data_IF_381019980136
#
_entry.id   IF_381019980136
#
_cell.length_a   1.000
_cell.length_b   1.000
_cell.length_c   1.000
_cell.angle_alpha   90.00
_cell.angle_beta   90.00
_cell.angle_gamma   90.00
#
_symmetry.space_group_name_H-M   'P 1'
#
loop_
_entity.id
_entity.type
_entity.pdbx_description
1 polymer ?
#
# COMPACT_ATOMS: atom_id res chain seq x y z
N UNK A 1 -0.76 7.61 -13.07
CA UNK A 1 0.09 8.15 -12.41
C UNK A 1 0.44 7.08 -11.29
N UNK A 2 2.24 6.65 -11.57
CA UNK A 2 2.21 5.44 -11.19
C UNK A 2 1.71 4.96 -9.32
N UNK A 3 1.99 5.97 -8.86
CA UNK A 3 1.74 5.77 -7.47
C UNK A 3 -0.23 5.25 -6.90
N UNK A 4 -0.66 6.12 -8.07
CA UNK A 4 -2.57 5.58 -8.09
C UNK A 4 -2.49 4.12 -8.45
N UNK A 5 -2.11 3.62 -9.11
CA UNK A 5 -2.12 2.59 -9.80
C UNK A 5 -1.41 1.25 -8.78
N UNK A 6 -0.45 1.48 -7.89
CA UNK A 6 0.03 1.17 -7.18
C UNK A 6 -0.70 0.48 -5.66
N UNK A 7 -1.39 2.24 -5.78
CA UNK A 7 -2.32 1.81 -4.55
C UNK A 7 -3.92 1.48 -4.46
N UNK A 8 -4.02 1.31 -6.43
CA UNK A 8 -5.17 0.77 -6.72
C UNK A 8 -5.17 -1.06 -6.59
N UNK A 9 -3.86 -1.06 -7.27
CA UNK A 9 -3.47 -2.55 -7.24
C UNK A 9 -3.40 -3.28 -5.60
N UNK A 10 -3.12 -2.67 -4.73
CA UNK A 10 -3.37 -2.91 -3.35
C UNK A 10 -4.27 -3.27 -2.99
N UNK A 11 -5.26 -2.13 -3.13
CA UNK A 11 -6.85 -2.68 -2.75
C UNK A 11 -7.16 -3.48 -3.50
N UNK A 12 -7.10 -3.62 -4.85
CA UNK A 12 -7.73 -5.20 -5.67
C UNK A 12 -7.09 -6.13 -4.94
N UNK A 13 -6.29 -6.18 -4.15
CA UNK A 13 -5.76 -7.06 -3.62
C UNK A 13 -6.32 -7.59 -2.12
N UNK A 14 -6.89 -6.67 -1.66
CA UNK A 14 -7.82 -7.05 -0.18
C UNK A 14 -7.09 -6.20 0.43
N UNK A 15 -6.23 -5.51 0.28
CA UNK A 15 -5.24 -4.48 1.59
C UNK A 15 -5.86 -2.91 1.81
N UNK A 16 -6.12 -2.55 2.70
CA UNK A 16 -6.63 -1.26 3.12
C UNK A 16 -5.51 -0.37 3.31
N UNK A 17 -5.33 0.95 2.48
CA UNK A 17 -4.69 1.40 2.35
C UNK A 17 -5.03 2.81 3.03
N UNK A 18 -4.02 3.59 3.86
CA UNK A 18 -4.03 4.58 4.11
C UNK A 18 -2.78 5.95 3.83
N UNK A 19 -3.17 6.76 3.20
CA UNK A 19 -2.09 7.40 2.50
C UNK A 19 -1.50 9.03 3.79
N UNK A 20 -0.08 8.67 3.47
CA UNK A 20 0.50 9.81 4.73
C UNK A 20 1.62 10.51 4.17
N UNK A 21 1.13 11.85 3.70
CA UNK A 21 2.57 11.99 3.22
C UNK A 21 2.56 11.49 2.05
N UNK A 22 4.07 11.33 2.16
CA UNK A 22 5.10 10.04 1.04
C UNK A 22 4.97 8.96 1.50
N UNK A 23 4.24 8.73 2.65
CA UNK A 23 4.20 6.97 2.95
C UNK A 23 2.80 6.63 3.08
N UNK A 24 2.45 5.18 3.03
CA UNK A 24 1.45 4.77 3.42
C UNK A 24 1.67 3.47 4.08
N UNK A 25 0.07 3.08 4.66
CA UNK A 25 0.21 2.03 5.46
C UNK A 25 -1.20 1.17 4.77
N UNK A 26 -0.29 0.43 4.77
CA UNK A 26 -1.55 -0.82 4.17
C UNK A 26 -1.75 -1.89 5.38
N UNK A 27 -3.27 -2.62 5.86
CA UNK A 27 -3.35 -3.28 6.69
C UNK A 27 -4.31 -4.70 5.55
N UNK A 28 -3.94 -6.00 6.28
CA UNK A 28 -4.85 -6.51 5.89
C UNK A 28 -5.04 -8.04 7.05
N UNK A 29 -6.17 -7.98 7.70
CA UNK A 29 -5.87 -8.78 8.54
C UNK A 29 -5.25 -8.25 9.68
N UNK A 30 -4.39 -9.29 9.98
CA UNK A 30 -3.19 -8.61 11.27
C UNK A 30 -2.43 -8.57 10.55
N UNK A 31 -2.13 -8.23 9.66
CA UNK A 31 -1.19 -7.79 8.58
C UNK A 31 -0.99 -5.80 8.64
N UNK A 32 0.41 -5.67 8.96
CA UNK A 32 0.26 -4.26 8.82
C UNK A 32 1.63 -4.11 8.27
N UNK A 33 1.96 -2.56 7.13
CA UNK A 33 2.83 -2.69 6.25
C UNK A 33 3.12 -1.28 6.59
N UNK A 34 4.29 0.06 6.43
CA UNK A 34 4.10 1.07 6.22
C UNK A 34 5.32 1.45 6.24
N UNK A 35 5.48 2.26 4.67
CA UNK A 35 6.48 2.71 4.73
C UNK A 35 6.53 3.58 3.15
N UNK A 36 6.93 4.04 2.23
CA UNK A 36 6.86 5.07 0.88
C UNK A 36 6.08 3.63 -0.03
N UNK A 37 5.28 4.38 -1.03
CA UNK A 37 4.40 3.78 -1.40
C UNK A 37 5.20 2.39 -2.30
N UNK A 38 6.40 2.73 -3.38
CA UNK A 38 7.48 1.46 -3.49
C UNK A 38 7.93 0.61 -2.60
N UNK A 39 8.24 0.50 -1.59
CA UNK A 39 8.30 -0.01 -0.59
C UNK A 39 7.12 -1.17 -0.40
N UNK A 40 6.34 -0.50 -0.01
CA UNK A 40 5.12 -1.14 0.41
C UNK A 40 4.82 -2.35 -0.72
N UNK A 41 4.64 -1.82 -2.21
CA UNK A 41 4.67 -2.61 -3.46
C UNK A 41 5.30 -3.86 -3.21
N UNK A 42 6.43 -3.42 -3.33
CA UNK A 42 7.72 -4.30 -3.20
C UNK A 42 7.59 -5.14 -2.15
N UNK A 43 6.91 -4.90 -1.29
CA UNK A 43 7.01 -6.24 0.29
C UNK A 43 5.63 -7.14 -0.70
N UNK A 44 4.79 -6.27 -0.68
CA UNK A 44 3.43 -7.32 -1.19
C UNK A 44 3.19 -8.00 -2.15
N UNK A 45 3.86 -7.60 -3.22
CA UNK A 45 4.09 -8.33 -4.62
C UNK A 45 5.91 -8.32 -4.78
#
# INVERSE_FOLDING_TARGET
>A
MESQQKIDRLKKAGYQVQEKGNKIRVTKGSLIINGTINQVHKEVF
#
